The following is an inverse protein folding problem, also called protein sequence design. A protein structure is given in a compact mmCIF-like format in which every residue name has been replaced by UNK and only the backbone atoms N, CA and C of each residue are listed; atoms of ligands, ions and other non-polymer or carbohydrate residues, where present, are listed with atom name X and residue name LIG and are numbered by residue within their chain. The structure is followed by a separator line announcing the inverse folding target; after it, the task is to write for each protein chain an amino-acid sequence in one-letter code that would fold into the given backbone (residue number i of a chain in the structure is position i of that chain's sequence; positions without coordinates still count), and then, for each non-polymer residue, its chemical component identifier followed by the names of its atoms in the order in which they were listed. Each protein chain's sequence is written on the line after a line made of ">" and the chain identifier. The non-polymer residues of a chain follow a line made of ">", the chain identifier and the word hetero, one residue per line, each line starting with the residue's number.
data_IF_473669823014
#
_entry.id   IF_473669823014
#
_cell.length_a   1.000
_cell.length_b   1.000
_cell.length_c   1.000
_cell.angle_alpha   90.00
_cell.angle_beta   90.00
_cell.angle_gamma   90.00
#
_symmetry.space_group_name_H-M   'P 1'
#
loop_
_entity.id
_entity.type
_entity.pdbx_description
1 polymer ?
#
# COMPACT_ATOMS: atom_id res chain seq x y z
N UNK A 1 29.37 -61.67 -38.55
CA UNK A 1 29.16 -59.82 -37.57
C UNK A 1 28.46 -59.61 -37.97
N UNK A 2 27.06 -59.14 -37.33
CA UNK A 2 25.94 -58.73 -37.55
C UNK A 2 26.02 -57.27 -37.43
N UNK A 3 25.18 -57.14 -38.30
CA UNK A 3 24.56 -55.52 -38.87
C UNK A 3 23.43 -55.26 -37.63
N UNK A 4 23.16 -54.40 -37.56
CA UNK A 4 22.06 -53.84 -36.87
C UNK A 4 22.35 -51.81 -36.43
N UNK A 5 22.20 -51.21 -36.82
CA UNK A 5 20.78 -50.55 -37.45
C UNK A 5 20.58 -49.47 -36.63
N UNK A 6 21.14 -48.05 -37.09
CA UNK A 6 20.93 -47.02 -36.68
C UNK A 6 19.63 -46.25 -36.88
N UNK A 7 18.50 -46.49 -36.13
CA UNK A 7 17.37 -45.96 -36.58
C UNK A 7 16.84 -44.41 -36.38
N UNK A 8 16.92 -43.77 -37.54
CA UNK A 8 16.53 -41.95 -37.76
C UNK A 8 14.91 -42.01 -36.93
N UNK A 9 14.75 -41.54 -36.15
CA UNK A 9 13.19 -41.09 -35.76
C UNK A 9 13.23 -39.30 -35.90
N UNK A 10 12.28 -39.08 -37.22
CA UNK A 10 12.30 -37.79 -37.53
C UNK A 10 10.89 -37.75 -36.90
N UNK A 11 10.79 -36.89 -35.62
CA UNK A 11 9.89 -36.33 -35.21
C UNK A 11 9.45 -35.30 -35.74
N UNK A 12 8.20 -34.95 -36.37
CA UNK A 12 7.82 -33.91 -37.22
C UNK A 12 7.53 -32.50 -36.24
N UNK A 13 7.72 -31.31 -37.23
CA UNK A 13 7.34 -30.52 -36.07
C UNK A 13 6.08 -30.18 -36.22
N UNK A 14 5.41 -30.51 -35.18
CA UNK A 14 4.09 -29.59 -34.93
C UNK A 14 3.69 -28.04 -34.67
N UNK A 15 3.74 -27.84 -36.24
CA UNK A 15 3.08 -26.52 -36.25
C UNK A 15 1.53 -26.59 -35.67
N UNK A 16 1.62 -26.47 -34.83
CA UNK A 16 0.06 -25.90 -33.70
C UNK A 16 0.41 -24.70 -33.63
N UNK A 17 0.23 -24.00 -34.77
CA UNK A 17 -0.93 -22.68 -34.89
C UNK A 17 -2.38 -23.15 -33.95
N UNK A 18 -1.64 -22.92 -32.86
CA UNK A 18 -2.89 -22.65 -31.84
C UNK A 18 -3.24 -20.70 -32.16
N UNK A 19 -4.04 -20.71 -33.14
CA UNK A 19 -4.32 -19.50 -33.04
C UNK A 19 -5.04 -19.13 -31.38
N UNK A 20 -4.56 -18.47 -30.97
CA UNK A 20 -5.64 -17.85 -29.52
C UNK A 20 -6.86 -17.29 -30.32
N UNK A 21 -8.38 -17.66 -30.13
CA UNK A 21 -9.39 -17.50 -30.38
C UNK A 21 -9.07 -16.46 -29.60
N UNK A 22 -9.24 -15.14 -29.97
CA UNK A 22 -9.48 -14.18 -29.38
C UNK A 22 -11.07 -13.99 -29.81
N UNK A 23 -11.52 -14.21 -28.62
CA UNK A 23 -12.72 -14.03 -28.36
C UNK A 23 -12.88 -12.26 -28.05
N UNK A 24 -13.49 -11.58 -29.30
CA UNK A 24 -13.39 -10.30 -29.20
C UNK A 24 -15.02 -10.10 -28.53
N UNK A 25 -15.27 -10.31 -27.81
CA UNK A 25 -16.26 -10.81 -27.06
C UNK A 25 -16.02 -9.75 -25.41
N UNK A 26 -14.86 -8.84 -25.59
CA UNK A 26 -14.38 -7.79 -24.68
C UNK A 26 -15.59 -6.48 -25.23
N UNK A 27 -16.48 -6.39 -24.49
CA UNK A 27 -17.53 -5.32 -24.33
C UNK A 27 -16.40 -4.14 -23.85
N UNK A 28 -16.40 -2.78 -24.78
CA UNK A 28 -15.61 -2.50 -23.90
C UNK A 28 -16.27 -1.79 -22.89
N UNK A 29 -15.83 -1.61 -21.93
CA UNK A 29 -16.63 -1.05 -20.15
C UNK A 29 -16.38 0.46 -20.68
N UNK A 30 -17.89 0.75 -20.85
CA UNK A 30 -18.54 1.93 -21.30
C UNK A 30 -18.33 2.74 -20.80
N UNK A 31 -17.39 2.87 -19.66
CA UNK A 31 -17.48 3.85 -18.81
C UNK A 31 -16.85 4.85 -18.50
N UNK A 32 -15.87 5.25 -19.23
CA UNK A 32 -15.16 6.36 -19.76
C UNK A 32 -15.21 7.10 -20.40
N UNK A 33 -16.27 6.78 -21.63
CA UNK A 33 -16.20 7.53 -22.78
C UNK A 33 -17.21 9.13 -22.29
N UNK A 34 -18.08 8.04 -21.09
CA UNK A 34 -18.92 9.11 -20.32
C UNK A 34 -18.56 10.52 -19.62
N UNK A 35 -17.09 10.42 -19.27
CA UNK A 35 -16.34 11.65 -18.39
C UNK A 35 -15.44 12.30 -19.25
N UNK A 36 -15.56 11.90 -20.31
CA UNK A 36 -15.03 13.02 -21.43
C UNK A 36 -16.26 13.79 -22.17
N UNK A 37 -17.29 13.45 -21.93
CA UNK A 37 -18.58 14.16 -22.63
C UNK A 37 -19.27 15.20 -22.41
N UNK A 38 -19.25 15.15 -20.71
CA UNK A 38 -19.74 15.74 -19.87
C UNK A 38 -18.14 17.05 -19.16
N UNK A 39 -17.62 16.88 -19.55
CA UNK A 39 -16.07 18.44 -19.81
C UNK A 39 -16.97 19.29 -21.64
N UNK A 40 -18.32 18.92 -22.43
CA UNK A 40 -18.26 19.76 -23.12
C UNK A 40 -19.69 20.58 -23.28
N UNK A 41 -20.46 20.42 -22.24
CA UNK A 41 -21.91 21.02 -22.12
C UNK A 41 -21.43 21.70 -21.11
N UNK A 42 -21.00 22.22 -20.45
CA UNK A 42 -20.51 23.22 -19.19
C UNK A 42 -20.35 24.65 -19.66
N UNK A 43 -20.25 25.06 -20.69
CA UNK A 43 -20.03 26.44 -21.68
C UNK A 43 -21.01 27.11 -21.87
N UNK A 44 -22.62 26.84 -21.77
CA UNK A 44 -23.64 27.00 -22.53
C UNK A 44 -24.32 28.60 -22.24
N UNK A 45 -23.89 28.88 -21.06
CA UNK A 45 -24.62 29.65 -19.92
C UNK A 45 -24.37 31.15 -20.49
N UNK A 46 -25.66 31.50 -21.44
CA UNK A 46 -25.86 32.78 -22.20
C UNK A 46 -26.71 33.70 -21.43
N UNK A 47 -25.88 34.46 -20.46
CA UNK A 47 -26.44 35.25 -19.24
C UNK A 47 -27.26 36.19 -20.06
N UNK A 48 -28.65 36.59 -20.37
CA UNK A 48 -29.24 37.98 -20.53
C UNK A 48 -29.18 39.44 -19.63
N UNK A 49 -28.23 40.61 -20.14
CA UNK A 49 -28.54 41.67 -19.29
C UNK A 49 -29.30 42.37 -18.39
N UNK A 50 -29.81 42.93 -17.22
CA UNK A 50 -30.85 43.81 -16.65
C UNK A 50 -29.30 44.62 -16.67
N UNK A 51 -29.19 45.69 -17.02
CA UNK A 51 -28.40 47.30 -16.40
C UNK A 51 -28.86 47.75 -15.69
N UNK A 52 -28.48 47.12 -14.50
CA UNK A 52 -28.69 47.59 -13.18
C UNK A 52 -27.34 48.33 -12.27
N UNK A 53 -27.17 49.45 -12.85
CA UNK A 53 -25.83 50.17 -12.30
C UNK A 53 -26.01 49.58 -10.84
N UNK A 54 -26.02 48.63 -10.39
CA UNK A 54 -25.28 48.37 -9.19
C UNK A 54 -23.80 48.38 -8.40
N UNK A 55 -23.65 49.44 -7.96
CA UNK A 55 -22.02 49.69 -7.01
C UNK A 55 -21.49 49.12 -6.12
N UNK A 56 -21.63 47.98 -6.42
CA UNK A 56 -21.65 46.53 -5.64
C UNK A 56 -20.17 45.90 -5.73
N UNK A 57 -19.01 46.58 -6.63
CA UNK A 57 -17.97 45.58 -7.11
C UNK A 57 -17.26 45.12 -5.85
N UNK A 58 -17.25 45.42 -4.58
CA UNK A 58 -16.32 45.06 -3.82
C UNK A 58 -16.92 43.55 -3.36
N UNK A 59 -18.05 43.16 -3.59
CA UNK A 59 -18.69 41.33 -3.82
C UNK A 59 -18.69 40.73 -4.74
N UNK A 60 -17.88 41.63 -6.03
CA UNK A 60 -17.86 40.45 -7.07
C UNK A 60 -16.61 40.03 -7.54
N UNK A 61 -15.76 40.51 -6.74
CA UNK A 61 -14.03 39.83 -6.71
C UNK A 61 -14.28 38.35 -5.34
N UNK A 62 -14.81 38.82 -4.66
CA UNK A 62 -14.87 37.50 -3.70
C UNK A 62 -15.79 36.44 -3.96
N UNK A 63 -17.08 36.85 -4.84
CA UNK A 63 -17.63 35.58 -5.42
C UNK A 63 -17.31 34.71 -6.80
N UNK A 64 -16.53 35.26 -7.13
CA UNK A 64 -15.46 34.64 -8.44
C UNK A 64 -14.63 34.18 -7.50
N UNK A 65 -13.53 34.54 -6.94
CA UNK A 65 -12.65 33.82 -6.31
C UNK A 65 -13.36 32.44 -5.55
N UNK A 66 -14.56 32.86 -4.63
CA UNK A 66 -15.17 31.37 -4.52
C UNK A 66 -15.65 30.52 -5.66
N UNK A 67 -16.26 30.36 -6.84
CA UNK A 67 -16.44 30.19 -7.67
C UNK A 67 -15.01 29.72 -8.38
N UNK A 68 -13.71 30.03 -8.34
CA UNK A 68 -12.43 29.69 -9.40
C UNK A 68 -12.06 28.56 -8.29
N UNK A 69 -12.05 28.92 -6.83
CA UNK A 69 -11.40 27.63 -5.59
C UNK A 69 -12.63 26.39 -6.07
N UNK A 70 -13.29 26.48 -6.02
CA UNK A 70 -14.38 25.35 -6.37
C UNK A 70 -14.18 24.69 -7.73
N UNK A 71 -13.73 25.28 -8.93
CA UNK A 71 -13.83 24.76 -9.87
C UNK A 71 -12.14 24.23 -9.88
N UNK A 72 -11.19 24.56 -9.41
CA UNK A 72 -9.72 23.87 -9.02
C UNK A 72 -9.96 22.69 -7.88
N UNK A 73 -10.96 22.63 -7.26
CA UNK A 73 -10.99 21.68 -6.29
C UNK A 73 -11.87 20.45 -6.97
N UNK A 74 -12.53 21.12 -7.89
CA UNK A 74 -13.71 19.55 -8.43
C UNK A 74 -12.34 19.51 -9.50
N UNK A 75 -12.00 19.96 -10.49
CA UNK A 75 -10.45 19.70 -11.00
C UNK A 75 -9.69 18.69 -11.00
N UNK A 76 -8.87 18.71 -9.30
CA UNK A 76 -8.33 17.81 -8.61
C UNK A 76 -9.04 16.76 -8.07
N UNK A 77 -9.91 16.66 -8.01
CA UNK A 77 -11.16 15.63 -7.64
C UNK A 77 -11.28 14.63 -8.52
N UNK A 78 -11.30 15.09 -10.08
CA UNK A 78 -11.17 14.23 -11.13
C UNK A 78 -9.86 13.42 -11.86
N UNK A 79 -8.99 14.67 -11.58
CA UNK A 79 -7.34 13.87 -11.77
C UNK A 79 -7.04 12.94 -11.11
N UNK A 80 -7.81 12.64 -9.40
CA UNK A 80 -7.43 11.81 -8.31
C UNK A 80 -7.82 10.93 -8.90
N UNK A 81 -9.23 10.99 -9.18
CA UNK A 81 -10.56 9.37 -9.82
C UNK A 81 -9.67 9.15 -10.89
N UNK A 82 -9.32 9.67 -11.98
CA UNK A 82 -8.83 9.35 -12.83
C UNK A 82 -7.25 8.14 -12.75
N UNK A 83 -6.29 8.93 -11.74
CA UNK A 83 -5.39 8.37 -11.30
C UNK A 83 -5.31 7.06 -10.33
N UNK A 84 -6.80 7.21 -9.75
CA UNK A 84 -6.79 5.95 -8.72
C UNK A 84 -7.51 4.81 -9.85
N UNK A 85 -8.51 5.02 -10.87
CA UNK A 85 -8.91 4.23 -11.61
C UNK A 85 -7.66 3.65 -12.86
N UNK A 86 -6.95 4.20 -13.43
CA UNK A 86 -5.41 3.82 -14.00
C UNK A 86 -4.25 3.10 -13.16
N UNK A 87 -4.70 3.46 -11.26
CA UNK A 87 -3.71 2.43 -10.62
C UNK A 87 -4.21 1.34 -10.44
N UNK A 88 -5.63 1.09 -10.14
CA UNK A 88 -6.48 -0.29 -9.70
C UNK A 88 -6.45 -0.84 -10.68
N UNK A 89 -7.22 -0.57 -12.36
CA UNK A 89 -6.25 -1.33 -13.31
C UNK A 89 -5.42 -2.03 -13.47
N UNK A 90 -4.17 -1.40 -13.27
CA UNK A 90 -2.85 -1.72 -13.51
C UNK A 90 -2.56 -2.78 -11.94
N UNK A 91 -3.05 -2.60 -10.76
CA UNK A 91 -3.18 -3.72 -9.67
C UNK A 91 -3.75 -5.07 -10.17
N UNK A 92 -5.40 -4.76 -10.73
CA UNK A 92 -6.06 -6.04 -11.36
C UNK A 92 -5.19 -6.64 -12.38
N UNK A 93 -4.90 -6.27 -13.22
CA UNK A 93 -3.84 -6.89 -14.00
C UNK A 93 -2.90 -7.90 -13.69
N UNK A 94 -2.21 -7.19 -12.60
CA UNK A 94 -1.32 -7.51 -11.97
C UNK A 94 -1.22 -8.96 -11.02
N UNK A 95 -2.86 -8.51 -10.63
CA UNK A 95 -3.52 -9.95 -9.69
C UNK A 95 -3.86 -11.02 -10.65
N UNK A 96 -4.22 -10.97 -11.94
CA UNK A 96 -5.60 -11.69 -12.70
C UNK A 96 -5.02 -12.88 -12.70
N UNK A 97 -6.06 -13.64 -12.52
CA UNK A 97 -5.91 -15.18 -12.44
C UNK A 97 -5.49 -15.63 -11.09
N UNK A 98 -5.09 -14.37 -10.38
CA UNK A 98 -4.78 -15.26 -8.70
C UNK A 98 -6.15 -14.84 -8.02
N UNK A 99 -6.23 -16.20 -7.10
CA UNK A 99 -7.90 -16.16 -6.43
C UNK A 99 -6.58 -15.17 -5.00
N UNK A 100 -7.02 -13.72 -5.28
CA UNK A 100 -6.20 -13.39 -3.49
C UNK A 100 -6.67 -13.94 -2.54
N UNK A 101 -7.90 -14.27 -2.41
CA UNK A 101 -8.28 -14.95 -1.04
C UNK A 101 -8.02 -16.20 -0.10
N UNK A 102 -6.92 -17.29 -1.45
CA UNK A 102 -6.54 -18.44 -0.95
C UNK A 102 -4.71 -18.26 -1.32
N UNK A 103 -4.82 -17.70 -2.04
CA UNK A 103 -3.07 -17.79 -2.56
C UNK A 103 -2.26 -16.75 -2.36
N UNK A 104 -1.75 -16.08 -1.18
CA UNK A 104 -0.94 -15.54 -0.60
C UNK A 104 0.05 -15.13 -1.17
N UNK A 105 0.62 -16.49 -1.17
CA UNK A 105 2.23 -16.59 -1.61
C UNK A 105 2.24 -15.90 -3.10
N UNK A 106 1.41 -16.23 -3.97
CA UNK A 106 1.09 -15.74 -5.53
C UNK A 106 1.05 -13.96 -5.44
N UNK A 107 0.10 -13.73 -4.41
CA UNK A 107 -0.36 -12.26 -4.49
C UNK A 107 1.21 -11.12 -4.14
N UNK A 108 1.94 -11.94 -2.63
CA UNK A 108 3.27 -11.20 -2.36
C UNK A 108 4.81 -11.57 -3.58
N UNK A 109 4.57 -12.29 -4.50
CA UNK A 109 4.98 -12.36 -5.21
C UNK A 109 5.01 -11.86 -6.71
N UNK A 110 3.40 -10.98 -6.98
CA UNK A 110 2.94 -10.12 -7.73
C UNK A 110 3.86 -8.92 -7.49
N UNK A 111 3.79 -8.60 -6.35
CA UNK A 111 4.16 -7.01 -5.76
C UNK A 111 5.64 -7.21 -6.02
N UNK A 112 6.52 -8.55 -6.06
CA UNK A 112 7.64 -8.59 -5.85
C UNK A 112 8.15 -8.85 -4.77
N UNK A 113 7.46 -9.45 -3.89
CA UNK A 113 8.24 -9.99 -2.76
C UNK A 113 7.94 -11.79 -2.19
N UNK A 114 9.50 -12.22 -3.11
CA UNK A 114 9.84 -13.16 -2.96
C UNK A 114 9.46 -13.87 -1.79
N UNK A 115 8.17 -15.31 -2.06
CA UNK A 115 7.96 -16.10 -0.36
C UNK A 115 8.93 -17.54 -1.25
N UNK A 116 9.91 -17.71 -0.14
CA UNK A 116 11.10 -18.73 -0.04
C UNK A 116 10.12 -20.29 0.15
N UNK A 117 9.87 -20.89 -1.01
CA UNK A 117 9.60 -22.77 -1.13
C UNK A 117 8.40 -22.30 -2.36
N UNK A 118 7.87 -23.84 -3.36
CA UNK A 118 7.14 -24.40 -3.51
C UNK A 118 6.11 -24.50 -3.09
N UNK A 119 6.22 -24.76 -1.85
CA UNK A 119 4.62 -24.86 -0.80
C UNK A 119 5.49 -23.90 0.64
N UNK A 120 5.32 -22.82 0.53
CA UNK A 120 5.84 -21.94 1.36
C UNK A 120 5.18 -22.17 2.88
N UNK A 121 5.93 -22.32 3.64
CA UNK A 121 5.22 -22.60 5.24
C UNK A 121 4.93 -21.51 5.41
N UNK A 122 3.71 -21.49 6.86
CA UNK A 122 2.92 -20.36 7.26
C UNK A 122 4.09 -19.51 7.79
N UNK A 123 5.57 -19.88 8.73
CA UNK A 123 6.61 -18.87 8.59
C UNK A 123 7.13 -17.82 7.67
N UNK A 124 7.44 -18.72 6.31
CA UNK A 124 7.61 -17.99 5.13
C UNK A 124 7.09 -16.80 4.58
N UNK A 125 5.30 -17.49 4.96
CA UNK A 125 4.88 -16.45 4.22
C UNK A 125 4.57 -15.17 5.17
N UNK A 126 4.52 -15.01 6.98
CA UNK A 126 4.40 -14.23 7.67
C UNK A 126 5.98 -13.38 7.47
N UNK A 127 6.72 -14.18 7.53
CA UNK A 127 8.10 -13.59 6.68
C UNK A 127 8.00 -12.15 5.71
N UNK A 128 7.65 -12.81 4.25
CA UNK A 128 7.07 -12.41 2.99
C UNK A 128 6.15 -11.22 3.63
N UNK A 129 5.59 -11.19 4.28
CA UNK A 129 3.97 -10.19 4.16
C UNK A 129 4.94 -9.22 5.05
N UNK A 130 5.64 -10.04 6.62
CA UNK A 130 6.11 -8.48 6.87
C UNK A 130 6.81 -7.26 6.01
N UNK A 131 7.86 -7.75 5.04
CA UNK A 131 8.77 -7.09 4.19
C UNK A 131 7.82 -6.28 3.17
N UNK A 132 6.41 -6.89 2.69
CA UNK A 132 5.82 -6.10 2.13
C UNK A 132 4.34 -5.15 2.88
N UNK A 133 4.35 -5.69 4.38
CA UNK A 133 3.81 -4.29 4.98
C UNK A 133 4.72 -3.21 5.16
N UNK A 134 6.05 -2.98 5.53
CA UNK A 134 7.05 -1.95 5.47
C UNK A 134 7.44 -2.16 4.05
N UNK A 135 7.08 -2.02 2.80
CA UNK A 135 7.31 -1.80 1.76
C UNK A 135 6.18 -0.56 1.47
N UNK A 136 5.10 -1.08 1.14
CA UNK A 136 4.02 -0.74 0.46
C UNK A 136 2.91 0.12 1.84
N UNK A 137 3.16 0.27 3.46
CA UNK A 137 2.53 0.97 4.07
C UNK A 137 2.33 2.52 3.74
N UNK A 138 0.68 3.16 3.89
CA UNK A 138 1.57 4.70 3.26
C UNK A 138 2.33 5.36 4.52
N UNK A 139 2.58 5.00 5.74
CA UNK A 139 3.39 6.19 6.27
C UNK A 139 4.89 6.62 5.39
N UNK A 140 5.01 5.34 4.91
CA UNK A 140 6.53 5.47 4.73
C UNK A 140 6.53 5.68 3.20
N UNK A 141 5.18 6.47 2.91
CA UNK A 141 5.37 6.99 1.25
C UNK A 141 4.78 8.44 0.95
N UNK A 142 4.73 9.65 1.79
CA UNK A 142 4.83 10.29 1.90
C UNK A 142 5.34 11.34 1.32
N UNK A 143 6.68 11.31 0.84
CA UNK A 143 7.49 11.65 -0.06
C UNK A 143 7.78 11.00 -1.40
N UNK A 144 6.84 10.03 -2.13
CA UNK A 144 6.50 9.72 -3.38
C UNK A 144 5.60 10.37 -4.31
N UNK A 145 5.79 9.95 -5.71
CA UNK A 145 4.66 10.79 -6.39
C UNK A 145 3.35 10.09 -6.42
N UNK A 146 2.57 10.75 -6.80
CA UNK A 146 0.66 10.99 -6.60
C UNK A 146 0.66 9.53 -6.76
N UNK A 147 0.63 9.34 -8.03
CA UNK A 147 0.96 7.62 -8.43
C UNK A 147 1.39 6.89 -7.81
N UNK A 148 2.35 7.02 -7.30
CA UNK A 148 2.82 5.49 -6.42
C UNK A 148 2.75 5.67 -5.18
N UNK A 149 1.82 6.52 -4.14
CA UNK A 149 1.52 6.80 -2.65
C UNK A 149 0.01 5.92 -3.61
N UNK A 150 -1.16 6.39 -4.39
CA UNK A 150 -2.24 5.64 -4.11
C UNK A 150 -1.31 3.54 -5.21
N UNK A 151 -0.41 3.95 -5.52
CA UNK A 151 -0.25 2.23 -5.86
C UNK A 151 -0.26 1.71 -4.64
N UNK A 152 1.06 2.22 -4.14
CA UNK A 152 1.41 1.42 -2.67
C UNK A 152 0.21 1.37 -1.61
N UNK A 153 -0.58 1.91 -1.47
CA UNK A 153 -2.24 1.98 -0.62
C UNK A 153 -3.40 1.16 -1.06
N UNK A 154 -3.16 1.20 -2.60
CA UNK A 154 -4.12 -0.19 -3.21
C UNK A 154 -3.62 -1.45 -2.90
N UNK A 155 -2.15 -1.47 -3.19
CA UNK A 155 -0.82 -2.93 -2.86
C UNK A 155 -1.48 -3.01 -1.30
N UNK A 156 -1.36 -2.19 -0.66
CA UNK A 156 -1.38 -2.13 0.74
C UNK A 156 -2.95 -2.69 1.38
N UNK A 157 -3.78 -2.04 0.45
CA UNK A 157 -5.18 -2.75 0.43
C UNK A 157 -5.28 -4.37 -0.34
N UNK A 158 -5.05 -4.74 -1.02
CA UNK A 158 -5.05 -6.01 -1.08
C UNK A 158 -4.39 -7.12 -1.01
N UNK A 159 -2.96 -6.92 0.20
CA UNK A 159 -2.10 -7.75 0.55
C UNK A 159 -2.51 -8.15 2.09
N UNK A 160 -2.97 -6.85 2.33
CA UNK A 160 -3.78 -6.68 4.20
C UNK A 160 -5.09 -7.70 4.20
N UNK A 161 -6.01 -7.41 2.92
CA UNK A 161 -7.62 -8.51 2.71
C UNK A 161 -6.72 -9.68 2.53
N UNK A 162 -6.05 -9.97 1.61
CA UNK A 162 -5.26 -11.70 1.24
C UNK A 162 -4.78 -12.00 2.44
N UNK A 163 -4.22 -11.45 3.09
CA UNK A 163 -3.79 -12.04 5.01
C UNK A 163 -4.59 -12.39 5.79
N UNK A 164 -5.64 -11.22 5.89
CA UNK A 164 -6.62 -11.68 7.00
C UNK A 164 -7.47 -12.72 6.24
N UNK A 165 -7.50 -12.84 5.02
CA UNK A 165 -8.63 -14.27 4.35
C UNK A 165 -7.65 -15.70 4.38
N UNK A 166 -6.62 -15.67 4.70
CA UNK A 166 -5.34 -16.69 4.83
C UNK A 166 -5.44 -16.87 6.69
N UNK A 167 -5.45 -16.11 7.05
CA UNK A 167 -5.64 -16.00 8.79
C UNK A 167 -6.97 -16.62 9.44
N UNK A 168 -7.96 -16.29 8.70
CA UNK A 168 -9.37 -17.05 8.98
C UNK A 168 -9.52 -18.03 8.48
N UNK A 169 -8.41 -18.59 7.78
CA UNK A 169 -9.18 -19.99 7.37
C UNK A 169 -8.68 -20.99 8.36
N UNK A 170 -9.65 -21.83 9.22
CA UNK A 170 -9.63 -22.48 10.23
C UNK A 170 -8.33 -23.64 10.00
N UNK A 171 -7.20 -23.48 10.89
CA UNK A 171 -6.06 -24.39 10.34
C UNK A 171 -6.51 -25.66 10.49
N UNK A 172 -6.46 -26.36 9.38
CA UNK A 172 -6.73 -27.55 8.54
C UNK A 172 -5.26 -28.63 8.92
N UNK A 173 -4.40 -27.80 9.34
CA UNK A 173 -3.28 -28.55 9.62
C UNK A 173 -2.82 -28.16 11.10
N UNK A 174 -3.36 -27.48 11.80
CA UNK A 174 -2.98 -27.82 13.21
C UNK A 174 -3.32 -29.21 14.02
N UNK A 175 -3.87 -29.77 12.96
CA UNK A 175 -4.18 -31.34 13.78
C UNK A 175 -2.91 -32.62 14.29
N UNK A 176 -1.97 -31.36 13.50
CA UNK A 176 -0.62 -32.81 14.30
C UNK A 176 0.61 -31.90 14.86
N UNK A 177 0.12 -31.21 15.61
CA UNK A 177 0.75 -31.03 16.99
C UNK A 177 0.49 -31.44 18.04
N UNK A 178 0.58 -32.58 18.52
CA UNK A 178 0.72 -33.90 19.46
C UNK A 178 0.89 -32.64 20.57
N UNK A 179 -0.51 -32.70 21.12
CA UNK A 179 -0.13 -32.88 23.06
C UNK A 179 -0.01 -34.54 23.32
N UNK A 180 1.48 -34.27 23.30
CA UNK A 180 1.84 -35.53 24.17
C UNK A 180 3.17 -34.33 24.69
N UNK A 181 2.13 -33.45 25.78
CA UNK A 181 3.18 -33.37 27.04
C UNK A 181 2.46 -33.80 28.22
N UNK A 182 3.14 -35.04 28.60
CA UNK A 182 2.52 -35.75 29.90
C UNK A 182 2.66 -35.04 30.53
N UNK A 183 1.18 -34.96 31.60
CA UNK A 183 1.23 -34.44 32.81
C UNK A 183 2.59 -35.02 33.52
N UNK A 184 3.67 -34.63 34.07
CA UNK A 184 4.53 -34.68 34.79
C UNK A 184 3.74 -33.45 36.28
N UNK A 185 2.29 -34.30 36.73
CA UNK A 185 2.49 -33.55 38.37
C UNK A 185 3.43 -34.09 39.27
N UNK A 186 3.57 -33.23 40.30
CA UNK A 186 4.77 -33.66 41.31
C UNK A 186 5.79 -33.62 41.13
N UNK A 187 6.55 -32.76 41.69
CA UNK A 187 7.38 -32.75 43.15
C UNK A 187 7.28 -31.43 43.77
N UNK A 188 6.30 -31.37 45.02
CA UNK A 188 6.31 -30.27 45.67
C UNK A 188 7.85 -30.80 47.09
N UNK A 189 8.73 -30.69 46.62
CA UNK A 189 9.38 -30.08 47.95
C UNK A 189 10.81 -29.21 47.39
N UNK A 190 11.05 -27.78 48.24
CA UNK A 190 11.63 -27.79 49.45
C UNK A 190 12.89 -27.62 48.67
N UNK A 191 13.80 -26.40 48.99
CA UNK A 191 13.84 -25.76 50.57
C UNK A 191 15.24 -24.83 50.57
N UNK A 192 15.25 -23.47 50.86
CA UNK A 192 16.55 -23.05 51.61
C UNK A 192 17.66 -22.66 50.61
N UNK A 193 18.04 -22.12 50.26
CA UNK A 193 19.30 -21.12 50.08
C UNK A 193 21.02 -21.50 49.61
N UNK A 194 21.56 -20.73 49.06
CA UNK A 194 22.92 -20.76 48.51
C UNK A 194 23.18 -19.76 47.54
N UNK A 195 23.21 -18.69 47.54
CA UNK A 195 25.05 -17.71 47.66
C UNK A 195 25.44 -18.37 46.17
N UNK A 196 25.81 -17.23 45.33
CA UNK A 196 26.92 -16.37 45.13
C UNK A 196 28.00 -17.78 44.21
N UNK A 197 28.31 -17.44 43.09
CA UNK A 197 29.00 -17.81 42.21
C UNK A 197 29.33 -16.74 40.67
N UNK A 198 30.05 -16.13 40.41
CA UNK A 198 30.27 -14.80 39.31
C UNK A 198 31.04 -16.22 38.44
N UNK A 199 30.49 -16.52 37.64
CA UNK A 199 31.68 -17.19 36.53
C UNK A 199 32.56 -16.32 35.87
N UNK A 200 33.18 -15.58 36.24
CA UNK A 200 34.16 -15.18 34.82
C UNK A 200 34.35 -15.75 33.23
N UNK A 201 33.92 -14.66 32.71
CA UNK A 201 34.03 -15.35 31.32
C UNK A 201 35.61 -14.51 30.97
N UNK A 202 36.78 -15.54 30.98
CA UNK A 202 38.15 -14.77 30.71
C UNK A 202 38.73 -14.34 29.39
N UNK A 203 37.57 -13.75 28.73
CA UNK A 203 37.98 -13.17 27.20
C UNK A 203 37.64 -11.55 27.58
N UNK A 204 38.44 -10.67 28.03
CA UNK A 204 38.52 -9.68 28.20
C UNK A 204 39.26 -8.77 27.20
N UNK A 205 38.36 -8.66 25.89
CA UNK A 205 38.86 -7.07 25.45
C UNK A 205 39.05 -5.96 26.35
N UNK A 206 40.05 -5.48 25.82
CA UNK A 206 40.48 -4.38 27.09
C UNK A 206 39.74 -2.60 26.58
N UNK A 207 39.75 -2.89 25.22
CA UNK A 207 39.46 -1.69 24.38
C UNK A 207 38.06 -0.82 24.72
N UNK A 208 37.24 -0.84 25.94
CA UNK A 208 36.19 -0.04 26.30
C UNK A 208 36.38 1.98 26.08
N UNK A 209 35.49 1.96 24.87
CA UNK A 209 35.07 3.22 24.91
C UNK A 209 33.52 3.06 25.36
N UNK A 210 33.33 3.40 26.53
CA UNK A 210 32.42 3.51 27.07
C UNK A 210 31.25 4.63 26.61
N UNK A 211 30.45 3.84 25.99
CA UNK A 211 28.98 4.60 25.68
C UNK A 211 28.32 5.16 26.89
N UNK A 212 27.80 6.82 27.24
CA UNK A 212 27.58 6.53 28.31
C UNK A 212 25.75 5.86 28.17
N UNK A 213 25.01 5.34 29.02
CA UNK A 213 23.60 4.58 29.08
C UNK A 213 22.96 6.42 29.59
N UNK A 214 21.60 6.62 28.43
CA UNK A 214 21.08 7.27 28.74
C UNK A 214 20.12 6.92 29.44
N UNK A 215 19.45 7.94 30.34
CA UNK A 215 18.48 7.57 31.64
C UNK A 215 17.14 7.20 30.81
N UNK A 216 16.49 6.29 31.40
CA UNK A 216 15.03 5.46 30.49
C UNK A 216 13.94 6.74 30.34
N UNK A 217 13.48 7.16 29.29
CA UNK A 217 12.00 7.44 29.08
C UNK A 217 11.12 6.34 29.12
N UNK A 218 10.64 6.26 29.87
CA UNK A 218 9.09 5.36 30.49
C UNK A 218 7.98 6.80 30.42
N UNK A 219 7.85 7.28 29.40
CA UNK A 219 6.79 8.32 29.51
C UNK A 219 5.18 7.88 29.48
N UNK A 220 4.84 7.33 30.25
CA UNK A 220 3.16 6.86 30.47
C UNK A 220 2.73 8.38 30.69
N UNK A 221 1.74 8.55 29.81
CA UNK A 221 0.32 9.50 29.93
C UNK A 221 0.25 10.78 29.79
N UNK A 222 -0.84 10.73 28.88
CA UNK A 222 -1.12 12.46 28.47
C UNK A 222 -1.78 12.57 27.03
N UNK A 223 -2.98 12.24 26.92
CA UNK A 223 -3.89 13.31 26.65
C UNK A 223 -3.48 14.98 26.94
N UNK A 224 -3.58 15.36 25.68
CA UNK A 224 -3.73 16.60 25.76
C UNK A 224 -4.40 17.74 24.30
N UNK A 225 -5.30 18.18 24.12
CA UNK A 225 -5.75 18.92 22.51
C UNK A 225 -5.18 19.94 22.93
N UNK A 226 -4.95 20.24 21.96
CA UNK A 226 -4.59 21.52 21.45
C UNK A 226 -4.86 22.07 19.85
N UNK A 227 -5.86 22.39 19.81
CA UNK A 227 -6.49 23.30 18.60
C UNK A 227 -5.54 24.65 18.51
N UNK A 228 -5.06 24.80 17.50
CA UNK A 228 -4.07 25.75 16.89
C UNK A 228 -5.03 26.29 15.56
N UNK A 229 -5.88 27.52 16.39
CA UNK A 229 -6.38 28.18 15.08
C UNK A 229 -5.58 29.00 14.34
N UNK A 230 -5.33 28.84 13.04
CA UNK A 230 -4.45 29.72 12.59
C UNK A 230 -5.19 30.65 11.99
N UNK A 231 -5.13 31.68 12.27
CA UNK A 231 -4.86 33.02 12.11
C UNK A 231 -4.20 33.17 10.91
N UNK A 232 -4.17 33.30 9.55
CA UNK A 232 -3.31 34.18 8.16
C UNK A 232 -3.93 35.75 8.44
N UNK A 233 -3.32 36.40 9.07
CA UNK A 233 -3.05 38.08 9.17
C UNK A 233 -2.18 37.99 8.21
N UNK A 234 -2.78 39.08 6.93
CA UNK A 234 -2.11 39.54 5.61
C UNK A 234 -2.39 40.83 6.06
N UNK A 235 -1.10 41.04 6.26
CA UNK A 235 -0.34 42.33 6.22
C UNK A 235 0.29 42.90 4.96
N UNK A 236 0.59 42.97 4.04
CA UNK A 236 0.98 43.63 2.92
C UNK A 236 0.46 45.18 2.17
N UNK A 237 1.05 46.02 3.30
CA UNK A 237 1.63 46.93 3.18
C UNK A 237 2.16 47.85 1.97
N UNK A 238 1.73 47.91 0.43
CA UNK A 238 2.58 48.29 -0.65
C UNK A 238 2.71 50.01 -0.38
N UNK A 239 4.11 50.30 -0.39
CA UNK A 239 4.84 51.40 -0.09
C UNK A 239 4.73 52.32 -1.47
N UNK A 240 4.65 53.20 -1.68
CA UNK A 240 4.03 54.67 -2.88
C UNK A 240 5.49 54.33 -3.37
N UNK A 241 5.31 54.63 -4.53
CA UNK A 241 6.54 55.19 -5.83
C UNK A 241 6.41 56.70 -5.53
N UNK A 242 7.47 57.13 -5.29
CA UNK A 242 7.90 58.80 -5.87
C UNK A 242 8.94 58.74 -6.65
N UNK A 243 8.80 58.75 -7.83
CA UNK A 243 9.88 59.48 -8.73
C UNK A 243 9.75 60.55 -9.26
N UNK A 244 10.61 61.19 -9.85
CA UNK A 244 11.31 62.45 -9.50
C UNK A 244 11.08 63.05 -11.18
#
# INVERSE_FOLDING_TARGET
>A
MSTASTSSEEGEPYDTLFEPEVNSDSTPIGETSEITEKLSKLDGGKSHGTDACDSNDGNRAFREARADQGHQEQQRTLEREVLYATVSERIAQQVDGIEWKYDVAKVLAAFGVDVPGNKPDDGAIQQAYRKAALQFHPDRNVGRSAEERMYNEEAWKLISTAMDGYSARPAQHSIAKGKSGPANERSKRGSTGGTKLAKANPNGNPNGKKQPLGPGFWRAGGINAKSSHSQNGVTGGGRGIWDS
#
